data_IF_808794776297
#
_entry.id   IF_808794776297
#
_cell.length_a   1.000
_cell.length_b   1.000
_cell.length_c   1.000
_cell.angle_alpha   90.00
_cell.angle_beta   90.00
_cell.angle_gamma   90.00
#
_symmetry.space_group_name_H-M   'P 1'
#
loop_
_entity.id
_entity.type
_entity.pdbx_description
1 polymer ?
#
# COMPACT_ATOMS: atom_id res chain seq x y z
N UNK A 1 -15.55 5.44 -19.63
CA UNK A 1 -14.04 5.75 -19.21
C UNK A 1 -12.94 4.52 -19.25
N UNK A 2 -11.90 4.67 -19.84
CA UNK A 2 -11.20 3.71 -19.64
C UNK A 2 -9.91 3.40 -18.23
N UNK A 3 -9.98 2.25 -18.04
CA UNK A 3 -9.36 2.43 -16.27
C UNK A 3 -7.93 2.16 -16.90
N UNK A 4 -6.97 2.96 -15.96
CA UNK A 4 -5.65 2.68 -16.31
C UNK A 4 -5.06 1.34 -16.54
N UNK A 5 -4.41 0.89 -17.51
CA UNK A 5 -3.55 -0.74 -17.58
C UNK A 5 -2.84 -0.78 -16.05
N UNK A 6 -3.43 -1.95 -16.00
CA UNK A 6 -2.53 -2.76 -14.47
C UNK A 6 -2.33 -4.20 -15.06
N UNK A 7 -0.61 -4.36 -14.11
CA UNK A 7 -0.38 -5.83 -14.38
C UNK A 7 -0.01 -6.28 -12.84
N UNK A 8 -0.68 -7.12 -12.22
CA UNK A 8 -0.85 -7.10 -10.82
C UNK A 8 -0.12 -8.28 -10.47
N UNK A 9 0.41 -8.64 -9.69
CA UNK A 9 0.95 -10.32 -9.55
C UNK A 9 0.75 -10.12 -7.43
N UNK A 10 0.54 -10.84 -7.01
CA UNK A 10 0.19 -10.85 -5.51
C UNK A 10 1.32 -12.51 -4.88
N UNK A 11 1.86 -12.19 -3.94
CA UNK A 11 2.40 -13.33 -3.11
C UNK A 11 2.11 -13.44 -1.73
N UNK A 12 1.12 -14.58 -1.10
CA UNK A 12 1.22 -14.65 -0.18
C UNK A 12 2.06 -15.76 0.80
N UNK A 13 3.37 -15.33 1.09
CA UNK A 13 4.21 -16.25 1.97
C UNK A 13 3.85 -16.37 3.33
N UNK A 14 3.31 -15.38 3.90
CA UNK A 14 2.31 -14.96 4.82
C UNK A 14 1.26 -15.54 4.39
N UNK A 15 0.29 -16.81 4.37
CA UNK A 15 -0.89 -17.06 3.89
C UNK A 15 -2.10 -16.46 4.72
N UNK A 16 -2.37 -15.98 6.01
CA UNK A 16 -2.98 -15.89 6.68
C UNK A 16 -4.07 -15.04 6.61
N UNK A 17 -3.69 -13.87 5.75
CA UNK A 17 -5.25 -13.09 5.33
C UNK A 17 -5.60 -13.17 3.97
N UNK A 18 -5.01 -14.46 3.20
CA UNK A 18 -5.41 -14.27 1.33
C UNK A 18 -6.90 -14.72 1.37
N UNK A 19 -7.65 -15.30 2.20
CA UNK A 19 -8.84 -15.92 2.19
C UNK A 19 -9.74 -14.59 2.65
N UNK A 20 -9.12 -13.39 3.84
CA UNK A 20 -9.51 -12.14 3.72
C UNK A 20 -9.20 -10.85 2.64
N UNK A 21 -8.14 -10.84 2.51
CA UNK A 21 -7.59 -9.76 1.42
C UNK A 21 -7.65 -10.58 0.30
N UNK A 22 -8.17 -10.74 -0.70
CA UNK A 22 -8.05 -11.80 -1.68
C UNK A 22 -7.66 -11.04 -3.57
N UNK A 23 -7.36 -11.36 -4.28
CA UNK A 23 -6.67 -10.84 -5.40
C UNK A 23 -7.60 -10.06 -5.70
N UNK A 24 -8.84 -10.63 -6.45
CA UNK A 24 -9.68 -9.49 -7.10
C UNK A 24 -9.56 -7.93 -6.43
N UNK A 25 -9.73 -7.98 -4.59
CA UNK A 25 -9.88 -7.00 -3.79
C UNK A 25 -8.81 -5.85 -4.55
N UNK A 26 -7.28 -6.86 -4.24
CA UNK A 26 -6.41 -5.92 -3.84
C UNK A 26 -6.09 -5.35 -5.68
N UNK A 27 -6.90 -5.93 -6.79
CA UNK A 27 -6.73 -5.28 -7.93
C UNK A 27 -7.66 -4.14 -7.56
N UNK A 28 -8.73 -4.35 -6.93
CA UNK A 28 -9.47 -3.01 -6.99
C UNK A 28 -9.16 -1.91 -6.39
N UNK A 29 -8.46 -2.15 -5.31
CA UNK A 29 -8.05 -1.27 -4.47
C UNK A 29 -6.54 -0.35 -5.27
N UNK A 30 -5.96 -0.97 -5.91
CA UNK A 30 -4.73 -0.65 -6.57
C UNK A 30 -5.19 0.21 -7.96
N UNK A 31 -6.15 -0.12 -8.60
CA UNK A 31 -6.92 0.47 -9.79
C UNK A 31 -7.54 1.63 -9.60
N UNK A 32 -8.03 1.82 -7.97
CA UNK A 32 -8.44 2.90 -7.78
C UNK A 32 -7.47 4.21 -7.55
N UNK A 33 -5.84 3.39 -7.00
CA UNK A 33 -4.78 4.54 -6.87
C UNK A 33 -4.02 5.01 -7.75
N UNK A 34 -4.40 4.11 -9.04
CA UNK A 34 -3.65 4.36 -10.28
C UNK A 34 -4.34 5.84 -11.21
N UNK A 35 -2.94 6.52 -11.29
CA UNK A 35 -2.84 7.80 -12.16
C UNK A 35 -2.43 7.48 -13.76
N UNK A 36 -1.95 6.48 -13.78
CA UNK A 36 -1.26 6.29 -15.06
C UNK A 36 -1.04 4.09 -14.98
N UNK A 37 -0.75 4.08 -15.95
CA UNK A 37 -0.50 2.39 -16.40
C UNK A 37 0.61 1.97 -15.18
N UNK A 38 0.53 0.84 -14.53
CA UNK A 38 1.23 0.58 -14.15
C UNK A 38 1.53 -1.43 -13.78
N UNK A 39 2.56 -1.52 -13.59
CA UNK A 39 3.53 -2.89 -13.09
C UNK A 39 3.71 -3.19 -11.50
N UNK A 40 2.53 -4.07 -10.80
CA UNK A 40 2.48 -3.57 -9.24
C UNK A 40 2.62 -4.95 -9.08
N UNK A 41 4.03 -5.50 -7.88
CA UNK A 41 3.99 -6.59 -6.87
C UNK A 41 3.27 -6.50 -5.30
N UNK A 42 2.51 -7.41 -5.30
CA UNK A 42 1.64 -6.92 -3.64
C UNK A 42 2.65 -8.59 -3.21
N UNK A 43 3.33 -8.23 -1.94
CA UNK A 43 4.12 -9.58 -1.08
C UNK A 43 3.51 -9.68 0.26
N UNK A 44 3.00 -10.17 0.74
CA UNK A 44 2.56 -10.29 2.25
C UNK A 44 3.60 -11.19 2.97
N UNK A 45 4.08 -10.33 3.97
CA UNK A 45 5.08 -11.34 4.68
C UNK A 45 4.92 -11.30 5.98
N UNK A 46 5.02 -12.47 7.22
CA UNK A 46 5.54 -12.16 8.30
C UNK A 46 6.25 -10.95 8.92
N UNK A 47 6.48 -11.15 10.37
CA UNK A 47 7.44 -10.17 10.65
C UNK A 47 8.74 -10.34 10.33
N UNK A 48 9.39 -11.88 10.60
CA UNK A 48 10.68 -12.24 10.48
C UNK A 48 11.16 -11.49 8.98
N UNK A 49 10.58 -11.69 7.63
CA UNK A 49 11.19 -11.44 6.54
C UNK A 49 10.87 -10.09 6.31
N UNK A 50 9.47 -9.69 6.82
CA UNK A 50 9.55 -7.68 6.91
C UNK A 50 10.88 -7.02 7.36
N UNK A 51 10.97 -8.31 8.71
CA UNK A 51 12.55 -6.81 9.35
C UNK A 51 13.66 -7.37 8.79
N UNK A 52 14.11 -7.87 7.61
CA UNK A 52 14.85 -8.88 6.91
C UNK A 52 14.59 -7.66 5.87
N UNK A 53 14.19 -7.48 4.85
CA UNK A 53 14.02 -6.74 3.91
C UNK A 53 14.18 -5.18 4.69
N UNK A 54 13.34 -4.67 5.68
CA UNK A 54 13.55 -2.91 6.14
C UNK A 54 14.84 -2.78 6.76
N UNK A 55 15.88 -4.12 7.42
CA UNK A 55 17.22 -4.21 7.54
C UNK A 55 18.17 -3.75 6.51
N UNK A 56 17.87 -4.64 5.02
CA UNK A 56 19.04 -4.97 4.01
C UNK A 56 18.41 -3.75 3.37
N UNK A 57 17.22 -2.97 2.96
CA UNK A 57 17.13 -2.09 2.39
C UNK A 57 17.17 -0.74 2.64
N UNK A 58 16.75 -0.53 4.04
CA UNK A 58 16.49 0.80 4.54
C UNK A 58 17.59 0.90 5.65
N UNK A 59 18.57 0.45 6.39
CA UNK A 59 19.26 0.28 7.51
C UNK A 59 18.39 -0.03 8.76
N UNK A 60 16.99 -0.30 8.78
CA UNK A 60 16.01 0.07 9.86
C UNK A 60 16.10 -1.38 10.71
N UNK A 61 16.34 -1.95 11.33
CA UNK A 61 16.21 -3.45 12.07
C UNK A 61 15.42 -3.91 13.45
N UNK A 62 13.97 -3.59 12.36
CA UNK A 62 12.22 -3.37 12.91
C UNK A 62 11.77 -4.15 11.50
N UNK A 63 10.33 -4.54 11.66
CA UNK A 63 9.73 -4.57 10.92
C UNK A 63 8.72 -3.26 10.31
N UNK A 64 8.51 -3.23 9.41
CA UNK A 64 7.68 -1.71 9.42
C UNK A 64 6.32 -2.27 8.65
N UNK A 65 5.22 -1.41 8.58
CA UNK A 65 3.93 -1.64 7.70
C UNK A 65 4.07 -2.03 6.02
N UNK A 66 4.48 -1.26 5.35
CA UNK A 66 4.51 -1.30 4.37
C UNK A 66 5.98 -0.76 3.60
N UNK A 67 6.56 -1.41 2.93
CA UNK A 67 7.90 -0.84 1.99
C UNK A 67 7.53 -0.87 0.51
N UNK A 68 7.86 0.03 -0.02
CA UNK A 68 7.70 0.41 -1.52
C UNK A 68 8.95 0.36 -2.38
N UNK A 69 9.28 -0.23 -2.82
CA UNK A 69 10.47 -0.23 -3.66
C UNK A 69 10.36 -0.09 -5.40
N UNK A 70 10.14 1.14 -5.75
CA UNK A 70 9.69 1.61 -7.33
C UNK A 70 11.18 1.98 -8.21
N UNK A 71 11.21 1.05 -9.66
CA UNK A 71 11.83 1.00 -10.02
C UNK A 71 12.31 1.57 -11.09
N UNK A 72 10.82 2.71 -11.43
CA UNK A 72 11.06 3.60 -12.49
C UNK A 72 11.70 4.92 -12.22
N UNK A 73 12.46 5.03 -12.51
CA UNK A 73 13.45 6.80 -12.30
C UNK A 73 13.29 7.36 -13.25
N UNK A 74 13.11 7.36 -14.40
CA UNK A 74 12.89 7.99 -15.86
C UNK A 74 11.66 8.69 -15.62
N UNK A 75 11.26 10.29 -15.54
CA UNK A 75 10.32 10.98 -15.18
C UNK A 75 9.10 10.95 -16.33
N UNK A 76 9.62 10.30 -17.48
CA UNK A 76 9.16 10.18 -18.70
C UNK A 76 8.56 8.43 -19.09
N UNK A 77 8.56 7.72 -18.13
CA UNK A 77 8.07 5.94 -18.30
C UNK A 77 7.19 6.19 -18.21
N UNK A 78 6.41 5.81 -19.33
CA UNK A 78 5.42 5.48 -19.26
C UNK A 78 4.18 4.58 -18.53
N UNK A 79 5.45 3.41 -17.69
CA UNK A 79 4.46 2.29 -17.07
C UNK A 79 5.53 2.51 -15.41
N UNK A 80 4.55 2.21 -14.62
CA UNK A 80 5.22 2.70 -13.02
C UNK A 80 5.43 1.24 -12.86
N UNK A 81 6.62 0.70 -12.27
CA UNK A 81 6.86 -0.65 -12.08
C UNK A 81 7.59 -0.19 -10.55
N UNK A 82 6.80 -1.20 -9.70
CA UNK A 82 7.29 -1.30 -8.31
C UNK A 82 6.39 -2.48 -7.79
N UNK A 83 7.38 -2.52 -6.08
CA UNK A 83 7.11 -4.19 -5.33
C UNK A 83 6.59 -3.32 -3.70
N UNK A 84 5.51 -3.82 -3.62
CA UNK A 84 5.09 -3.13 -2.10
C UNK A 84 4.58 -4.50 -1.31
N UNK A 85 5.73 -4.41 -0.05
CA UNK A 85 5.79 -5.58 0.96
C UNK A 85 5.11 -4.76 1.96
N UNK A 86 3.90 -5.49 2.38
CA UNK A 86 3.18 -5.49 3.40
C UNK A 86 3.44 -6.64 4.31
N UNK A 87 3.76 -6.00 5.56
CA UNK A 87 3.94 -6.70 6.98
C UNK A 87 2.87 -7.82 7.67
N UNK A 88 2.09 -8.55 7.52
CA UNK A 88 0.76 -9.03 8.20
C UNK A 88 1.07 -9.07 9.76
N UNK A 89 2.06 -9.23 10.93
CA UNK A 89 2.15 -8.89 11.80
C UNK A 89 1.88 -7.63 12.39
N UNK A 90 2.07 -6.54 11.57
CA UNK A 90 2.36 -5.51 11.64
C UNK A 90 0.96 -4.92 11.09
N UNK A 91 0.28 -5.43 10.50
CA UNK A 91 -0.89 -4.58 10.14
C UNK A 91 -1.87 -5.20 10.82
N UNK A 92 -2.07 -6.83 10.90
CA UNK A 92 -2.99 -6.60 12.70
C UNK A 92 -2.40 -5.91 14.00
N UNK A 93 -1.31 -5.86 14.37
CA UNK A 93 -0.80 -5.26 15.34
C UNK A 93 -1.66 -3.47 15.28
N UNK A 94 -1.52 -2.94 14.16
CA UNK A 94 -1.85 -1.40 14.04
C UNK A 94 -3.35 -1.54 13.82
N UNK A 95 -3.93 -2.33 13.08
CA UNK A 95 -5.30 -2.26 12.81
C UNK A 95 -6.01 -2.31 14.04
N UNK A 96 -5.37 -3.52 15.41
CA UNK A 96 -6.10 -3.24 16.71
C UNK A 96 -5.95 -2.04 17.39
N UNK A 97 -4.40 -1.78 17.31
CA UNK A 97 -4.09 -0.07 17.84
C UNK A 97 -5.30 0.97 17.48
N UNK A 98 -5.21 1.11 16.47
CA UNK A 98 -6.20 1.84 15.94
C UNK A 98 -7.53 1.84 15.71
N UNK A 99 -8.12 0.37 16.37
CA UNK A 99 -9.31 0.33 16.37
C UNK A 99 -10.15 0.35 14.89
N UNK A 100 -9.42 -0.15 14.04
CA UNK A 100 -9.82 -0.44 12.86
C UNK A 100 -9.74 -1.94 12.72
N UNK A 101 -10.19 -2.05 11.09
CA UNK A 101 -10.19 -3.64 10.65
C UNK A 101 -9.04 -3.89 10.32
N UNK A 102 -8.55 -5.05 9.89
CA UNK A 102 -7.44 -5.46 9.20
C UNK A 102 -7.80 -4.97 7.80
N UNK A 103 -9.08 -5.43 7.09
CA UNK A 103 -9.13 -4.69 5.93
C UNK A 103 -8.75 -3.98 5.61
N UNK A 104 -9.53 -3.06 6.57
CA UNK A 104 -9.54 -1.35 6.04
C UNK A 104 -8.18 -0.87 6.80
N UNK A 105 -7.46 -1.55 7.17
CA UNK A 105 -5.77 -0.75 7.76
C UNK A 105 -5.36 -0.88 6.41
N UNK A 106 -5.40 -2.17 5.58
CA UNK A 106 -4.77 -3.25 4.44
C UNK A 106 -5.07 -2.33 3.05
N UNK A 107 -6.20 -1.49 3.00
CA UNK A 107 -6.52 -0.99 2.33
C UNK A 107 -6.01 0.43 1.84
N UNK A 108 -5.99 1.08 3.29
CA UNK A 108 -5.18 2.17 3.34
C UNK A 108 -3.98 2.27 2.80
N UNK A 109 -3.12 1.29 3.37
CA UNK A 109 -1.63 1.00 3.29
C UNK A 109 -1.13 0.77 2.26
N UNK A 110 -2.21 -0.10 0.89
CA UNK A 110 -2.02 -0.92 -0.02
C UNK A 110 -2.17 1.03 -0.94
N UNK A 111 -3.17 2.39 -0.45
CA UNK A 111 -3.26 2.97 -1.37
C UNK A 111 -2.69 3.81 -1.22
N UNK A 112 -1.90 3.48 0.28
CA UNK A 112 -0.76 5.12 0.47
C UNK A 112 0.65 4.27 -0.72
N UNK A 113 0.91 2.81 -0.89
CA UNK A 113 1.99 2.40 -1.08
C UNK A 113 2.05 2.56 -2.81
N UNK A 114 0.87 2.72 -3.81
CA UNK A 114 0.11 2.72 -4.54
C UNK A 114 0.73 4.28 -5.54
N UNK A 115 0.37 5.06 -4.27
CA UNK A 115 0.69 6.48 -4.86
C UNK A 115 2.01 6.96 -4.39
N UNK A 116 2.74 6.58 -3.06
CA UNK A 116 4.41 6.43 -3.07
C UNK A 116 5.23 5.96 -4.19
N UNK A 117 4.59 4.77 -4.98
CA UNK A 117 5.47 4.08 -6.20
C UNK A 117 5.66 5.21 -7.49
N UNK A 118 3.82 5.91 -7.31
CA UNK A 118 3.84 6.77 -8.53
C UNK A 118 4.21 8.50 -8.19
N UNK A 119 4.90 8.45 -7.21
CA UNK A 119 5.85 9.71 -6.75
C UNK A 119 5.00 10.97 -5.94
N UNK A 120 4.10 10.31 -5.27
CA UNK A 120 3.65 10.70 -3.92
C UNK A 120 4.35 10.94 -2.81
N UNK A 121 4.62 11.70 -2.43
CA UNK A 121 5.57 11.86 -0.82
C UNK A 121 5.38 12.58 0.58
N UNK A 122 5.72 12.25 1.17
CA UNK A 122 5.25 12.78 2.61
C UNK A 122 6.31 13.84 3.16
N UNK A 123 7.56 14.54 2.43
CA UNK A 123 8.47 14.82 3.05
C UNK A 123 8.50 16.14 3.95
N UNK A 124 7.28 17.07 3.71
CA UNK A 124 7.51 17.98 3.99
C UNK A 124 5.43 18.04 3.90
N UNK A 125 4.93 19.40 5.14
CA UNK A 125 3.27 19.24 5.65
C UNK A 125 2.40 19.27 4.25
N UNK A 126 3.05 20.36 3.41
CA UNK A 126 2.05 20.45 1.79
C UNK A 126 1.93 18.97 1.57
N UNK A 127 3.15 18.21 1.17
CA UNK A 127 3.25 17.39 -0.24
C UNK A 127 2.02 15.97 0.75
N UNK A 128 2.23 16.06 2.24
CA UNK A 128 1.50 15.54 3.54
C UNK A 128 -0.06 15.59 3.10
N UNK A 129 -0.38 17.07 3.36
CA UNK A 129 -1.59 16.90 3.43
C UNK A 129 -1.85 16.40 1.58
N UNK A 130 -1.50 16.57 0.65
CA UNK A 130 -1.87 16.25 -0.22
C UNK A 130 -1.94 14.74 -0.37
N UNK A 131 -1.15 14.23 -0.40
CA UNK A 131 -1.17 12.60 -0.33
C UNK A 131 -2.39 12.34 0.85
N UNK A 132 -2.51 12.32 1.69
CA UNK A 132 -3.40 12.37 2.61
C UNK A 132 -4.96 12.33 2.22
N UNK A 133 -4.85 13.55 1.42
CA UNK A 133 -6.38 14.28 0.72
C UNK A 133 -6.56 13.22 -0.19
N UNK A 134 -5.37 13.18 -0.93
CA UNK A 134 -5.78 11.74 -2.17
C UNK A 134 -6.20 10.70 -1.80
N UNK A 135 -5.60 9.80 -0.05
CA UNK A 135 -5.45 8.71 0.06
C UNK A 135 -7.27 8.64 0.74
N UNK A 136 -7.74 9.68 1.23
CA UNK A 136 -8.91 9.96 1.68
C UNK A 136 -9.95 9.77 0.49
N UNK A 137 -9.99 10.28 -0.45
CA UNK A 137 -10.73 10.33 -1.30
C UNK A 137 -10.95 9.30 -2.42
N UNK A 138 -10.00 8.36 -2.60
CA UNK A 138 -10.02 7.16 -3.25
C UNK A 138 -10.38 5.85 -2.45
N UNK A 139 -10.20 6.27 -1.16
CA UNK A 139 -10.62 5.13 -0.17
C UNK A 139 -12.14 5.41 0.20
N UNK A 140 -12.87 6.77 -0.13
CA UNK A 140 -14.35 7.16 -0.05
C UNK A 140 -14.92 5.92 -1.51
N UNK A 141 -14.54 6.33 -2.67
CA UNK A 141 -14.80 5.88 -3.46
C UNK A 141 -14.50 4.32 -3.78
N UNK A 142 -14.15 3.73 -2.79
CA UNK A 142 -14.00 2.51 -2.34
C UNK A 142 -14.99 2.00 -1.21
N UNK A 143 -15.42 2.83 -0.58
CA UNK A 143 -16.49 2.51 0.15
C UNK A 143 -15.76 2.53 1.54
N UNK A 144 -14.71 3.04 1.85
CA UNK A 144 -13.59 2.96 2.82
C UNK A 144 -13.83 4.26 3.77
N UNK A 145 -14.09 3.96 5.37
CA UNK A 145 -14.01 5.44 6.03
C UNK A 145 -12.45 6.36 6.08
N UNK A 146 -12.71 7.40 6.15
CA UNK A 146 -11.31 8.30 6.32
C UNK A 146 -10.77 7.63 7.53
N UNK A 147 -8.93 6.93 6.77
CA UNK A 147 -8.38 6.76 8.03
C UNK A 147 -7.70 7.29 9.02
N UNK A 148 -8.15 9.15 8.72
CA UNK A 148 -7.40 9.78 9.59
C UNK A 148 -8.40 10.49 10.25
N UNK A 149 -9.29 10.23 10.71
CA UNK A 149 -10.46 10.11 11.52
C UNK A 149 -10.03 9.59 12.61
N UNK A 150 -10.46 10.27 13.87
CA UNK A 150 -10.36 9.81 15.24
C UNK A 150 -12.03 9.06 15.33
N UNK A 151 -12.21 7.51 15.45
CA UNK A 151 -12.95 6.77 16.26
C UNK A 151 -12.83 6.98 17.52
N UNK A 152 -14.07 7.29 17.55
CA UNK A 152 -14.81 7.69 19.41
C UNK A 152 -15.78 6.23 19.81
#
# INVERSE_FOLDING_TARGET
MQKNKLSLSVQYPDARLKDLITRPLLRKWVQAALLAPAEINLRFVDASEGQVLNRDYRGKDYATNVLTFAYTEDEDAEVTQADIILCTDVLEKEAAEQQKTVLEHTAHLVVHGVLHAQGYDHEDDEEAEEMESLEIEILETLGLKNPYTSRQ
#
